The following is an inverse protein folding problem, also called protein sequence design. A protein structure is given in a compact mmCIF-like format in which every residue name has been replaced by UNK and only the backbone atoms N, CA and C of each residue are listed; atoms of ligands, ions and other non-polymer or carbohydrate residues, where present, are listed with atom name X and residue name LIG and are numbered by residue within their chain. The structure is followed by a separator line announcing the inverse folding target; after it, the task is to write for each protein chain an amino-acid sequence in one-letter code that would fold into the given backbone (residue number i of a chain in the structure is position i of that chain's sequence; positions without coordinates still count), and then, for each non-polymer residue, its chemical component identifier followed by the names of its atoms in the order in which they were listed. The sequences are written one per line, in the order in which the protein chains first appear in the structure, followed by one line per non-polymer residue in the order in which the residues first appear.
data_IF_385193188195
#
_entry.id   IF_385193188195
#
_cell.length_a   1.000
_cell.length_b   1.000
_cell.length_c   1.000
_cell.angle_alpha   90.00
_cell.angle_beta   90.00
_cell.angle_gamma   90.00
#
_symmetry.space_group_name_H-M   'P 1'
#
loop_
_entity.id
_entity.type
_entity.pdbx_description
1 polymer ?
#
# COMPACT_ATOMS: atom_id res chain seq x y z
N UNK A 1 -45.67 -50.22 39.87
CA UNK A 1 -46.85 -51.26 38.84
C UNK A 1 -48.08 -50.23 38.80
N UNK A 2 -48.37 -49.34 37.94
CA UNK A 2 -49.28 -48.60 36.94
C UNK A 2 -48.59 -48.29 36.13
N UNK A 3 -48.73 -48.91 34.68
CA UNK A 3 -49.27 -48.85 33.36
C UNK A 3 -49.66 -47.26 32.95
N UNK A 4 -49.50 -47.46 31.79
CA UNK A 4 -50.02 -47.25 30.11
C UNK A 4 -49.56 -45.29 29.84
N UNK A 5 -49.19 -45.01 28.85
CA UNK A 5 -49.72 -46.01 27.47
C UNK A 5 -49.03 -45.42 26.36
N UNK A 6 -49.38 -46.04 25.47
CA UNK A 6 -48.95 -45.99 24.05
C UNK A 6 -49.10 -45.03 23.10
N UNK A 7 -48.26 -44.52 22.35
CA UNK A 7 -48.81 -43.80 20.77
C UNK A 7 -48.18 -43.99 19.68
N UNK A 8 -48.10 -44.82 19.16
CA UNK A 8 -47.14 -44.83 17.65
C UNK A 8 -47.86 -44.09 16.48
N UNK A 9 -47.03 -42.87 15.61
CA UNK A 9 -47.74 -42.76 14.32
C UNK A 9 -46.39 -42.65 13.28
N UNK A 10 -45.77 -43.30 12.70
CA UNK A 10 -45.03 -43.13 11.37
C UNK A 10 -46.58 -42.78 10.36
N UNK A 11 -45.57 -42.08 9.46
CA UNK A 11 -46.25 -41.65 7.93
C UNK A 11 -45.41 -41.56 7.18
N UNK A 12 -44.81 -41.98 5.96
CA UNK A 12 -43.99 -41.71 4.91
C UNK A 12 -44.58 -40.94 3.58
N UNK A 13 -43.79 -40.12 3.20
CA UNK A 13 -43.11 -40.07 1.85
C UNK A 13 -44.75 -40.21 0.56
N UNK A 14 -44.85 -39.57 -0.64
CA UNK A 14 -45.00 -39.24 -1.49
C UNK A 14 -45.01 -37.58 -2.07
N UNK A 15 -44.33 -36.57 -2.53
CA UNK A 15 -44.13 -37.25 -4.08
C UNK A 15 -45.01 -36.73 -5.12
N UNK A 16 -44.98 -35.81 -5.80
CA UNK A 16 -45.99 -35.66 -7.53
C UNK A 16 -45.95 -33.88 -6.88
N UNK A 17 -45.44 -33.00 -7.94
CA UNK A 17 -44.74 -33.04 -9.70
C UNK A 17 -45.07 -31.73 -10.15
N UNK A 18 -44.44 -31.33 -10.99
CA UNK A 18 -44.21 -29.96 -11.59
C UNK A 18 -42.95 -29.22 -12.51
N UNK A 19 -43.16 -30.08 -13.29
CA UNK A 19 -42.19 -29.93 -14.56
C UNK A 19 -43.20 -29.46 -15.50
N UNK A 20 -42.88 -27.80 -15.78
CA UNK A 20 -42.88 -27.51 -17.60
C UNK A 20 -42.38 -26.18 -17.31
N UNK A 21 -41.44 -26.02 -18.38
CA UNK A 21 -40.58 -25.18 -19.09
C UNK A 21 -41.48 -24.16 -19.64
N UNK A 22 -40.98 -23.57 -20.01
CA UNK A 22 -40.38 -21.82 -21.29
C UNK A 22 -39.34 -21.56 -21.85
N UNK A 23 -38.63 -21.91 -22.47
CA UNK A 23 -37.61 -22.17 -23.44
C UNK A 23 -37.39 -20.62 -23.76
N UNK A 24 -36.74 -19.52 -23.75
CA UNK A 24 -36.17 -18.30 -24.63
C UNK A 24 -34.93 -17.85 -24.41
N UNK A 25 -34.39 -18.64 -25.40
CA UNK A 25 -32.92 -18.11 -26.46
C UNK A 25 -33.31 -18.12 -27.70
N UNK A 26 -33.47 -17.25 -28.83
CA UNK A 26 -31.79 -16.80 -29.24
C UNK A 26 -31.83 -15.77 -29.94
N UNK A 27 -31.04 -14.60 -29.69
CA UNK A 27 -29.98 -14.47 -30.88
C UNK A 27 -28.77 -13.90 -30.71
N UNK A 28 -27.53 -14.67 -31.32
CA UNK A 28 -26.34 -14.04 -31.85
C UNK A 28 -26.31 -13.09 -32.75
N UNK A 29 -25.56 -12.04 -32.75
CA UNK A 29 -24.89 -11.53 -33.46
C UNK A 29 -23.69 -10.81 -33.41
N UNK A 30 -22.99 -11.61 -33.74
CA UNK A 30 -21.20 -11.58 -34.31
C UNK A 30 -21.86 -10.16 -35.28
N UNK A 31 -20.54 -9.13 -34.69
CA UNK A 31 -19.67 -8.72 -35.90
C UNK A 31 -18.89 -7.23 -35.14
N UNK A 32 -17.43 -7.54 -34.33
CA UNK A 32 -15.96 -6.99 -35.67
C UNK A 32 -15.89 -6.25 -34.91
N UNK A 33 -15.34 -5.11 -34.40
CA UNK A 33 -14.92 -4.08 -34.88
C UNK A 33 -13.12 -4.15 -34.29
N UNK A 34 -12.63 -4.34 -34.46
CA UNK A 34 -11.03 -4.01 -34.56
C UNK A 34 -10.62 -2.50 -35.29
N UNK A 35 -10.03 -1.92 -34.95
CA UNK A 35 -9.05 -0.70 -35.27
C UNK A 35 -8.30 -0.78 -34.12
N UNK A 36 -6.32 -1.14 -34.16
CA UNK A 36 -5.68 -1.12 -34.93
C UNK A 36 -5.73 0.74 -35.14
N UNK A 37 -4.26 1.34 -34.35
CA UNK A 37 -4.08 2.54 -34.66
C UNK A 37 -2.55 2.20 -34.50
N UNK A 38 -2.09 1.31 -35.53
CA UNK A 38 -0.33 1.33 -35.69
C UNK A 38 -0.44 2.16 -36.75
N UNK A 39 0.22 3.65 -35.98
CA UNK A 39 1.13 4.23 -36.91
C UNK A 39 2.21 4.49 -37.23
N UNK A 40 2.38 2.92 -38.11
CA UNK A 40 3.60 3.35 -39.12
C UNK A 40 3.69 4.46 -39.53
N UNK A 41 4.73 5.00 -39.89
CA UNK A 41 5.31 6.53 -40.68
C UNK A 41 6.82 5.81 -40.63
N UNK A 42 6.60 5.79 -42.03
CA UNK A 42 8.10 4.72 -43.02
C UNK A 42 8.42 6.50 -43.62
N UNK A 43 9.01 7.25 -43.57
CA UNK A 43 10.08 7.89 -44.52
C UNK A 43 11.67 8.22 -43.78
N UNK A 44 12.60 7.84 -44.10
CA UNK A 44 13.28 7.38 -45.45
C UNK A 44 13.99 8.47 -46.25
N UNK A 45 15.00 8.52 -45.34
CA UNK A 45 16.19 9.37 -45.88
C UNK A 45 17.24 8.98 -45.05
N UNK A 46 18.01 7.97 -45.89
CA UNK A 46 19.24 7.65 -46.13
C UNK A 46 20.18 8.92 -46.43
N UNK A 47 21.24 9.65 -46.13
CA UNK A 47 22.45 9.79 -46.40
C UNK A 47 23.70 8.94 -46.23
N UNK A 48 24.99 9.07 -47.12
CA UNK A 48 25.88 8.09 -47.23
C UNK A 48 26.91 8.70 -46.30
N UNK A 49 28.22 7.47 -45.67
CA UNK A 49 28.40 7.65 -44.63
C UNK A 49 30.04 8.79 -45.38
N UNK A 50 31.02 9.05 -44.62
CA UNK A 50 32.08 9.30 -44.61
C UNK A 50 32.92 8.80 -43.81
N UNK A 51 33.73 7.87 -44.36
CA UNK A 51 35.24 7.48 -43.82
C UNK A 51 36.21 8.78 -44.01
N UNK A 52 37.16 8.69 -42.83
CA UNK A 52 38.48 8.88 -42.68
C UNK A 52 38.58 9.75 -41.50
N UNK A 53 40.33 8.90 -41.06
CA UNK A 53 40.92 9.89 -40.14
C UNK A 53 41.21 10.13 -38.87
N UNK A 54 41.09 9.03 -37.97
CA UNK A 54 42.21 9.17 -36.95
C UNK A 54 43.62 9.30 -37.69
N UNK A 55 44.34 9.96 -36.87
CA UNK A 55 45.42 9.24 -35.73
C UNK A 55 45.59 9.86 -34.71
N UNK A 56 45.73 9.26 -33.33
CA UNK A 56 47.20 9.66 -32.55
C UNK A 56 47.75 10.35 -32.12
N UNK A 57 47.11 10.53 -30.56
CA UNK A 57 48.74 10.78 -29.91
C UNK A 57 48.02 10.48 -28.41
N UNK A 58 48.94 9.41 -27.64
CA UNK A 58 48.67 9.34 -26.43
C UNK A 58 49.26 10.22 -24.70
N UNK A 59 48.30 9.64 -23.96
CA UNK A 59 49.14 10.57 -22.65
C UNK A 59 49.18 8.95 -21.51
N UNK A 60 50.13 8.71 -21.71
CA UNK A 60 50.85 7.83 -20.45
C UNK A 60 50.71 8.40 -19.37
N UNK A 61 49.97 8.31 -18.16
CA UNK A 61 50.50 8.37 -16.68
C UNK A 61 50.44 7.43 -16.01
N UNK A 62 51.92 7.05 -15.77
CA UNK A 62 53.16 6.51 -14.80
C UNK A 62 52.29 6.49 -13.51
N UNK A 63 52.27 5.29 -12.83
CA UNK A 63 52.16 5.20 -11.34
C UNK A 63 52.93 5.80 -10.35
N UNK A 64 53.06 6.90 -9.77
CA UNK A 64 54.09 6.88 -8.53
C UNK A 64 53.98 6.43 -7.21
N UNK A 65 55.26 5.59 -7.18
CA UNK A 65 55.05 5.00 -5.50
C UNK A 65 55.92 6.00 -4.43
N UNK A 66 55.44 5.93 -3.45
CA UNK A 66 56.18 6.87 -2.40
C UNK A 66 55.69 6.19 -1.10
N UNK A 67 56.11 5.13 -0.89
CA UNK A 67 56.30 4.36 1.08
C UNK A 67 57.43 5.39 1.38
N UNK A 68 57.09 6.17 2.77
CA UNK A 68 57.88 6.59 3.76
C UNK A 68 57.57 5.97 5.23
N UNK A 69 58.86 5.10 5.55
CA UNK A 69 58.09 5.09 6.91
C UNK A 69 59.23 5.75 7.84
N UNK A 70 58.32 6.38 9.11
CA UNK A 70 59.19 6.87 10.67
C UNK A 70 59.08 8.11 10.67
N UNK A 71 58.47 8.69 11.46
CA UNK A 71 59.12 9.68 12.60
C UNK A 71 58.14 9.87 14.06
N UNK A 72 58.29 8.79 14.98
CA UNK A 72 57.98 9.15 15.96
C UNK A 72 58.53 10.52 16.87
N UNK A 73 58.21 11.38 17.80
CA UNK A 73 58.67 12.32 18.39
C UNK A 73 57.22 12.15 19.27
N UNK A 74 57.67 13.21 20.76
CA UNK A 74 57.33 12.53 21.79
C UNK A 74 55.76 13.09 22.41
N UNK A 75 55.18 12.51 23.21
CA UNK A 75 54.12 13.26 24.07
C UNK A 75 54.34 14.05 25.17
N UNK A 76 53.60 15.06 24.36
CA UNK A 76 53.61 16.29 25.13
C UNK A 76 51.75 16.46 25.99
N UNK A 77 51.78 16.58 27.38
CA UNK A 77 50.42 16.47 28.20
C UNK A 77 49.70 17.77 27.87
N UNK A 78 48.55 17.19 27.94
CA UNK A 78 47.57 17.99 29.21
C UNK A 78 46.78 19.36 28.04
N UNK A 79 45.93 19.51 27.20
CA UNK A 79 45.03 20.29 26.84
C UNK A 79 43.56 19.43 26.52
N UNK A 80 43.11 19.85 27.72
CA UNK A 80 41.60 20.10 27.99
C UNK A 80 40.99 19.42 26.61
N UNK A 81 40.19 19.00 25.99
CA UNK A 81 39.54 18.95 24.64
C UNK A 81 38.14 18.52 25.36
N UNK A 82 37.28 20.18 25.42
CA UNK A 82 35.56 19.62 25.32
C UNK A 82 35.53 18.97 24.46
N UNK A 83 34.34 18.32 24.74
CA UNK A 83 33.47 16.90 23.99
C UNK A 83 33.33 18.05 23.08
N UNK A 84 33.30 18.03 21.82
CA UNK A 84 32.26 18.66 20.87
C UNK A 84 31.73 17.95 20.25
N UNK A 85 30.37 17.63 20.76
CA UNK A 85 29.11 17.14 20.90
C UNK A 85 29.02 17.24 18.84
N UNK A 86 29.20 16.09 18.69
CA UNK A 86 29.08 15.40 17.18
C UNK A 86 27.37 15.62 17.06
N UNK A 87 27.06 16.69 16.78
CA UNK A 87 25.49 16.99 16.06
C UNK A 87 25.84 17.40 14.62
N UNK A 88 25.80 16.66 13.72
CA UNK A 88 26.03 16.93 12.62
C UNK A 88 25.63 15.49 11.73
N UNK A 89 24.42 14.85 10.63
CA UNK A 89 23.86 15.80 10.46
C UNK A 89 22.98 15.27 9.58
N UNK A 90 21.78 15.86 9.04
CA UNK A 90 20.50 14.28 8.19
C UNK A 90 19.80 14.26 8.99
N UNK A 91 18.59 15.16 9.55
CA UNK A 91 17.44 14.91 9.93
C UNK A 91 16.07 15.81 9.34
N UNK A 92 15.93 17.20 9.21
CA UNK A 92 15.47 17.85 8.42
C UNK A 92 14.70 17.26 7.27
N UNK A 93 15.63 17.01 6.13
CA UNK A 93 15.05 16.65 4.93
C UNK A 93 14.55 15.45 4.70
N UNK A 94 13.96 14.89 5.87
CA UNK A 94 13.26 13.15 5.94
C UNK A 94 12.44 13.52 6.91
N UNK A 95 11.89 14.94 7.31
CA UNK A 95 10.90 14.81 8.28
C UNK A 95 9.71 15.58 7.07
N UNK A 96 10.24 16.08 5.99
CA UNK A 96 9.36 16.73 4.96
C UNK A 96 8.32 15.63 3.86
N UNK A 97 9.18 14.30 3.88
CA UNK A 97 9.13 13.18 3.00
C UNK A 97 7.68 12.89 2.57
N UNK A 98 6.84 12.97 3.65
CA UNK A 98 5.34 12.65 3.09
C UNK A 98 4.37 14.04 3.49
N UNK A 99 4.83 15.63 3.87
CA UNK A 99 3.89 16.16 3.99
C UNK A 99 3.51 17.24 2.50
N UNK A 100 3.43 16.42 1.49
CA UNK A 100 3.10 17.06 0.23
C UNK A 100 2.19 15.79 -0.80
N UNK A 101 0.92 16.33 0.45
CA UNK A 101 -0.25 16.07 -0.65
C UNK A 101 0.02 16.23 -2.61
N UNK A 102 0.89 15.65 -2.99
CA UNK A 102 0.46 15.80 -4.96
C UNK A 102 -0.39 14.77 -4.86
N UNK A 103 -1.63 15.26 -5.18
CA UNK A 103 -2.68 14.54 -5.69
C UNK A 103 -2.93 13.81 -6.88
N UNK A 104 -2.05 12.90 -7.05
CA UNK A 104 -2.13 11.95 -7.64
C UNK A 104 -2.70 11.05 -6.56
N UNK A 105 -3.75 10.86 -6.98
CA UNK A 105 -4.67 9.58 -6.01
C UNK A 105 -4.20 8.35 -6.58
N UNK A 106 -3.88 7.44 -5.59
CA UNK A 106 -3.86 5.90 -5.84
C UNK A 106 -4.77 5.53 -6.71
N UNK A 107 -4.17 5.08 -7.52
CA UNK A 107 -6.07 4.23 -8.38
C UNK A 107 -6.33 3.55 -7.29
N UNK A 108 -7.88 4.14 -7.23
CA UNK A 108 -8.95 3.46 -6.51
C UNK A 108 -9.11 4.20 -5.19
N UNK A 109 -8.83 5.53 -5.58
CA UNK A 109 -8.85 6.53 -4.41
C UNK A 109 -10.27 6.72 -3.35
N UNK A 110 -10.07 6.31 -2.47
CA UNK A 110 -11.21 6.07 -1.11
C UNK A 110 -11.17 7.00 -0.35
N UNK A 111 -12.52 7.90 -0.87
CA UNK A 111 -12.77 9.54 -0.90
C UNK A 111 -13.18 9.91 1.09
N UNK A 112 -12.46 9.90 1.54
CA UNK A 112 -13.31 10.21 2.81
C UNK A 112 -14.43 10.90 3.29
N UNK A 113 -15.73 10.15 3.71
CA UNK A 113 -16.50 10.44 3.90
C UNK A 113 -17.17 11.91 4.75
N UNK A 114 -15.83 11.72 5.87
CA UNK A 114 -15.73 13.14 7.28
C UNK A 114 -14.21 13.29 6.99
N UNK A 115 -13.61 14.08 7.43
CA UNK A 115 -12.07 14.78 7.54
C UNK A 115 -12.15 13.59 9.10
N UNK A 116 -10.74 12.67 8.91
CA UNK A 116 -10.15 11.75 10.08
C UNK A 116 -10.72 12.59 11.51
N UNK A 117 -11.33 11.86 12.28
CA UNK A 117 -11.04 12.40 13.48
C UNK A 117 -10.11 10.89 14.18
N UNK A 118 -9.35 11.25 14.93
CA UNK A 118 -8.79 10.78 16.00
C UNK A 118 -9.91 10.45 17.34
N UNK A 119 -10.79 9.00 17.47
CA UNK A 119 -11.12 8.54 18.54
C UNK A 119 -10.79 9.01 19.89
N UNK A 120 -11.42 9.13 21.04
CA UNK A 120 -11.09 8.52 22.09
C UNK A 120 -10.49 7.31 22.26
N UNK A 121 -9.50 7.01 22.64
CA UNK A 121 -8.88 5.46 23.15
C UNK A 121 -7.79 5.40 22.20
N UNK A 122 -7.15 6.58 21.05
CA UNK A 122 -5.97 5.78 20.44
C UNK A 122 -6.53 5.63 19.08
N UNK A 123 -7.66 5.08 18.64
CA UNK A 123 -8.62 4.63 17.47
C UNK A 123 -8.43 5.74 16.37
N UNK A 124 -8.51 5.26 15.19
CA UNK A 124 -8.56 6.24 14.44
C UNK A 124 -9.64 5.34 13.35
N UNK A 125 -11.08 5.78 13.22
CA UNK A 125 -12.26 5.70 12.12
C UNK A 125 -12.38 6.63 11.43
N UNK A 126 -12.77 6.14 10.36
CA UNK A 126 -13.18 6.82 9.23
C UNK A 126 -14.05 6.09 8.69
N UNK A 127 -15.10 6.38 7.86
CA UNK A 127 -15.98 6.29 6.63
C UNK A 127 -15.83 6.75 5.41
N UNK A 128 -15.42 5.29 4.64
CA UNK A 128 -14.23 5.41 3.02
C UNK A 128 -15.26 4.76 1.97
N UNK A 129 -15.16 5.92 0.96
CA UNK A 129 -15.97 4.78 -0.62
C UNK A 129 -15.35 4.09 -0.94
N UNK A 130 -15.17 2.81 -1.35
CA UNK A 130 -14.67 2.14 -2.61
C UNK A 130 -14.89 2.30 -4.04
N UNK A 131 -13.84 1.77 -4.85
CA UNK A 131 -14.20 2.18 -6.08
C UNK A 131 -15.30 1.51 -6.44
N UNK A 132 -16.03 0.34 -5.94
CA UNK A 132 -17.15 -0.32 -6.24
C UNK A 132 -18.68 0.80 -6.18
N UNK A 133 -18.33 1.58 -4.98
CA UNK A 133 -19.32 2.80 -4.49
C UNK A 133 -19.93 1.86 -3.21
N UNK A 134 -19.13 0.73 -2.37
CA UNK A 134 -19.51 0.82 -1.43
C UNK A 134 -19.08 1.30 0.10
N UNK A 135 -19.56 1.39 1.32
CA UNK A 135 -19.67 2.69 1.56
C UNK A 135 -18.82 1.60 3.15
N UNK A 136 -17.73 1.76 3.37
CA UNK A 136 -16.86 1.05 4.67
C UNK A 136 -16.51 1.85 5.78
N UNK A 137 -16.46 1.29 7.09
CA UNK A 137 -15.76 1.66 7.91
C UNK A 137 -14.53 1.39 7.90
N UNK A 138 -13.68 1.43 8.67
CA UNK A 138 -11.87 1.72 8.66
C UNK A 138 -12.10 2.04 10.15
N UNK A 139 -10.91 0.92 10.91
CA UNK A 139 -10.65 1.31 12.46
C UNK A 139 -9.49 0.87 12.50
N UNK A 140 -8.68 1.45 13.29
CA UNK A 140 -7.36 0.93 13.75
C UNK A 140 -6.60 2.10 14.62
N UNK A 141 -5.76 1.29 15.29
CA UNK A 141 -4.98 2.32 16.44
C UNK A 141 -4.23 2.76 16.01
N UNK A 142 -3.70 3.42 16.62
CA UNK A 142 -2.30 4.49 15.75
C UNK A 142 -1.76 5.43 16.97
N UNK A 143 -0.69 5.12 17.46
CA UNK A 143 -0.09 6.22 19.00
C UNK A 143 0.11 7.44 18.00
N UNK A 144 0.33 8.02 16.57
CA UNK A 144 0.46 9.22 15.72
C UNK A 144 -0.57 9.68 15.95
N UNK A 145 -0.52 11.30 15.46
CA UNK A 145 -1.36 12.17 15.35
C UNK A 145 -2.39 11.97 14.15
N UNK A 146 -3.34 11.90 13.29
CA UNK A 146 -4.02 11.96 12.33
C UNK A 146 -3.19 13.28 11.61
N UNK A 147 -3.23 13.06 10.03
CA UNK A 147 -3.06 13.84 9.06
C UNK A 147 -3.90 14.20 8.12
N UNK A 148 -4.58 15.20 8.04
CA UNK A 148 -5.57 15.46 6.81
C UNK A 148 -5.07 15.31 5.61
N UNK A 149 -4.99 14.35 4.79
CA UNK A 149 -4.69 14.19 3.74
C UNK A 149 -5.71 14.31 2.23
N UNK A 150 -5.22 14.42 1.48
CA UNK A 150 -6.28 15.01 0.34
C UNK A 150 -6.79 13.39 -0.82
N UNK A 151 -5.63 12.44 -0.22
CA UNK A 151 -5.70 11.13 -0.51
C UNK A 151 -6.73 9.86 0.42
N UNK A 152 -6.46 10.43 1.83
CA UNK A 152 -7.23 9.36 2.38
C UNK A 152 -6.67 9.42 3.87
N UNK A 153 -6.97 8.44 4.67
CA UNK A 153 -6.38 8.17 6.01
C UNK A 153 -5.10 7.96 6.22
N UNK A 154 -4.65 8.79 6.87
CA UNK A 154 -3.34 8.86 7.58
C UNK A 154 -2.79 9.47 8.66
N UNK A 155 -2.14 8.67 9.72
CA UNK A 155 -1.12 8.72 10.93
C UNK A 155 0.07 8.98 10.78
N UNK A 156 0.97 9.89 11.55
CA UNK A 156 2.14 10.00 11.50
C UNK A 156 3.10 10.67 12.37
N UNK A 157 3.85 10.29 12.41
CA UNK A 157 4.89 11.17 13.57
C UNK A 157 6.11 11.52 12.58
N UNK A 158 5.27 13.52 12.84
CA UNK A 158 6.01 14.44 12.60
C UNK A 158 7.46 14.70 12.90
N UNK A 159 8.27 14.27 14.29
CA UNK A 159 9.53 14.24 14.38
C UNK A 159 10.42 12.77 13.43
N UNK A 160 9.62 12.01 13.52
CA UNK A 160 10.30 10.40 13.47
C UNK A 160 10.17 9.72 11.59
N UNK A 161 9.11 10.84 11.18
CA UNK A 161 8.54 9.57 9.86
C UNK A 161 7.95 8.45 9.79
N UNK A 162 7.97 8.13 11.23
CA UNK A 162 6.75 7.07 11.15
C UNK A 162 5.31 7.70 10.53
N UNK A 163 5.05 6.23 9.91
CA UNK A 163 3.30 6.41 9.28
C UNK A 163 2.68 5.59 9.29
N UNK A 164 1.17 5.62 9.27
CA UNK A 164 0.36 4.59 8.99
C UNK A 164 -0.52 5.00 8.01
N UNK A 165 -0.66 4.50 6.68
CA UNK A 165 -1.86 5.02 6.12
C UNK A 165 -3.23 4.10 5.38
N UNK A 166 -4.39 3.96 4.89
CA UNK A 166 -5.05 2.79 4.51
C UNK A 166 -5.12 3.55 2.75
N UNK A 167 -4.40 2.68 1.94
CA UNK A 167 -4.36 2.48 0.54
C UNK A 167 -5.67 1.61 0.09
N UNK A 168 -6.57 1.41 -1.11
CA UNK A 168 -7.31 0.63 -1.41
C UNK A 168 -6.93 0.39 -2.96
N UNK A 169 -7.52 -0.86 -3.67
CA UNK A 169 -7.17 -1.43 -4.95
C UNK A 169 -8.29 -2.64 -5.21
N UNK A 170 -8.62 -2.67 -6.29
CA UNK A 170 -9.49 -3.65 -6.86
C UNK A 170 -8.92 -4.96 -7.36
N UNK A 171 -9.44 -6.01 -7.03
CA UNK A 171 -8.87 -7.08 -7.69
C UNK A 171 -9.19 -7.44 -9.03
N UNK A 172 -8.13 -6.92 -9.97
CA UNK A 172 -8.31 -7.37 -11.23
C UNK A 172 -8.05 -8.82 -11.65
N UNK A 173 -8.86 -9.86 -11.91
CA UNK A 173 -9.03 -11.09 -12.37
C UNK A 173 -8.29 -11.96 -11.26
N UNK A 174 -8.56 -11.62 -10.17
CA UNK A 174 -8.52 -12.44 -9.16
C UNK A 174 -10.37 -12.46 -8.25
N UNK A 175 -10.41 -13.31 -8.14
CA UNK A 175 -11.64 -13.42 -7.30
C UNK A 175 -11.31 -12.98 -5.94
N UNK A 176 -10.58 -14.02 -5.08
CA UNK A 176 -10.18 -13.65 -3.51
C UNK A 176 -8.61 -13.06 -3.58
N UNK A 177 -8.62 -12.37 -2.35
CA UNK A 177 -7.41 -11.78 -1.98
C UNK A 177 -6.00 -12.60 -1.38
N UNK A 178 -6.53 -14.02 -0.74
CA UNK A 178 -5.73 -15.05 -0.63
C UNK A 178 -4.66 -15.41 -2.60
N UNK A 179 -5.73 -15.03 -3.76
CA UNK A 179 -5.09 -15.72 -4.52
C UNK A 179 -4.58 -14.32 -5.66
N UNK A 180 -4.45 -13.19 -4.93
CA UNK A 180 -3.84 -11.91 -5.41
C UNK A 180 -2.24 -12.59 -5.61
N UNK A 181 -1.66 -12.24 -6.40
CA UNK A 181 -0.36 -11.94 -6.86
C UNK A 181 0.84 -11.12 -5.58
N UNK A 182 1.65 -11.64 -5.36
CA UNK A 182 2.68 -10.20 -4.68
C UNK A 182 2.73 -8.70 -5.33
N UNK A 183 3.06 -8.85 -6.89
CA UNK A 183 2.60 -7.85 -7.82
C UNK A 183 1.67 -6.83 -6.84
N UNK A 184 0.32 -7.83 -6.81
CA UNK A 184 -0.73 -6.76 -6.64
C UNK A 184 -0.54 -5.55 -5.46
N UNK A 185 0.12 -6.02 -3.94
CA UNK A 185 0.02 -5.40 -3.18
C UNK A 185 1.57 -3.84 -3.56
N UNK A 186 2.94 -4.40 -4.61
CA UNK A 186 3.50 -3.41 -5.24
C UNK A 186 2.70 -2.45 -5.96
N UNK A 187 2.49 -2.93 -6.75
CA UNK A 187 1.61 -2.11 -8.00
C UNK A 187 0.65 -1.21 -7.34
N UNK A 188 0.01 -1.51 -6.58
CA UNK A 188 -0.67 -0.45 -5.81
C UNK A 188 -0.03 0.55 -4.08
N UNK A 189 0.94 0.22 -3.82
CA UNK A 189 1.80 0.71 -2.89
C UNK A 189 2.53 1.89 -3.54
N UNK A 190 3.70 0.73 -4.16
CA UNK A 190 4.93 1.24 -4.60
C UNK A 190 4.70 1.97 -6.07
N UNK A 191 4.14 1.66 -6.70
CA UNK A 191 3.17 2.14 -8.44
C UNK A 191 3.55 3.33 -7.96
N UNK A 192 3.77 3.99 -9.29
CA UNK A 192 3.90 5.49 -10.01
C UNK A 192 2.60 6.41 -9.15
N UNK A 193 1.07 5.66 -9.18
CA UNK A 193 0.27 6.09 -8.82
C UNK A 193 -0.38 5.91 -7.18
N UNK A 194 1.06 5.15 -6.58
CA UNK A 194 0.95 4.58 -4.80
C UNK A 194 2.37 5.86 -4.31
N UNK A 195 2.06 6.08 -2.86
CA UNK A 195 2.17 7.27 -2.00
C UNK A 195 3.58 6.99 -2.17
N UNK A 196 4.54 5.69 -2.49
CA UNK A 196 6.41 5.83 -2.23
C UNK A 196 6.64 5.93 -3.78
N UNK A 197 5.65 6.20 -4.89
CA UNK A 197 6.08 6.15 -6.30
C UNK A 197 6.19 7.52 -6.62
N UNK A 198 5.56 8.60 -6.11
CA UNK A 198 5.76 9.79 -6.59
C UNK A 198 6.83 10.78 -7.00
N UNK A 199 8.37 10.09 -6.91
CA UNK A 199 9.32 10.63 -6.88
C UNK A 199 10.35 10.01 -7.62
N UNK A 200 10.03 8.52 -8.17
CA UNK A 200 9.70 7.57 -9.10
C UNK A 200 9.71 6.00 -8.31
N UNK A 201 9.78 5.40 -9.10
CA UNK A 201 8.89 3.83 -9.12
C UNK A 201 10.20 3.41 -7.56
N UNK A 202 10.30 2.82 -6.80
CA UNK A 202 11.26 2.19 -5.49
C UNK A 202 11.74 1.21 -6.08
N UNK A 203 12.90 0.93 -6.08
CA UNK A 203 13.96 -0.15 -5.95
C UNK A 203 13.88 -1.41 -5.30
N UNK A 204 14.86 -2.48 -5.46
CA UNK A 204 15.72 -3.13 -4.53
C UNK A 204 13.96 -3.81 -3.49
N UNK A 205 12.98 -4.30 -4.25
CA UNK A 205 11.95 -4.28 -3.62
C UNK A 205 11.72 -6.01 -3.19
N UNK A 206 11.77 -6.62 -2.24
CA UNK A 206 12.12 -7.69 -1.74
C UNK A 206 10.76 -7.86 -0.98
N UNK A 207 10.26 -9.29 -0.82
CA UNK A 207 8.66 -9.28 0.55
C UNK A 207 9.99 -10.32 1.51
N UNK A 208 9.98 -9.65 2.64
CA UNK A 208 10.10 -10.35 3.86
C UNK A 208 9.45 -11.42 4.97
N UNK A 209 7.87 -11.23 4.54
CA UNK A 209 6.93 -11.78 4.56
C UNK A 209 5.54 -12.08 4.04
N UNK A 210 4.76 -13.25 4.20
CA UNK A 210 3.68 -13.04 2.83
C UNK A 210 2.72 -14.20 4.21
N UNK A 211 1.42 -13.60 4.88
CA UNK A 211 0.39 -14.94 5.56
C UNK A 211 -0.23 -14.33 5.48
N UNK A 212 -1.47 -15.47 5.46
CA UNK A 212 -3.00 -15.26 5.55
C UNK A 212 -3.44 -14.55 7.01
N UNK A 213 -3.93 -13.46 6.85
CA UNK A 213 -4.55 -13.15 8.21
C UNK A 213 -6.45 -12.92 8.09
N UNK A 214 -6.99 -14.22 8.71
CA UNK A 214 -7.83 -14.57 9.13
C UNK A 214 -8.42 -15.10 7.19
N UNK A 215 -9.88 -15.20 7.19
CA UNK A 215 -10.48 -15.39 6.44
C UNK A 215 -10.35 -14.50 4.84
N UNK A 216 -10.48 -13.14 5.02
CA UNK A 216 -10.33 -12.19 4.38
C UNK A 216 -9.12 -11.33 4.12
N UNK A 217 -8.37 -12.25 4.87
CA UNK A 217 -7.33 -11.15 5.14
C UNK A 217 -5.82 -11.44 4.89
N UNK A 218 -4.62 -10.74 4.34
CA UNK A 218 -3.37 -10.96 4.31
C UNK A 218 -2.17 -9.93 4.26
N UNK A 219 -1.26 -10.50 5.41
CA UNK A 219 -0.34 -9.36 6.03
C UNK A 219 0.66 -9.30 5.32
N UNK A 220 1.42 -8.32 4.45
CA UNK A 220 2.62 -8.39 3.72
C UNK A 220 3.50 -7.87 4.44
N UNK A 221 5.03 -8.13 3.90
CA UNK A 221 6.07 -7.46 4.87
C UNK A 221 6.36 -6.95 2.99
N UNK A 222 7.07 -5.84 3.29
CA UNK A 222 7.98 -5.34 2.28
C UNK A 222 9.27 -4.65 2.17
N UNK A 223 9.99 -4.61 1.99
CA UNK A 223 11.43 -3.35 2.23
C UNK A 223 11.99 -3.32 0.64
N UNK A 224 12.30 -1.76 0.34
CA UNK A 224 12.39 -1.21 -0.60
C UNK A 224 13.58 0.05 -0.42
N UNK A 225 13.80 0.57 -1.55
CA UNK A 225 14.49 1.99 -1.38
C UNK A 225 13.41 2.87 -2.34
N UNK A 226 13.30 3.81 -1.70
CA UNK A 226 12.41 5.15 -2.57
C UNK A 226 13.19 6.20 -2.39
N UNK A 227 13.19 6.95 -3.57
CA UNK A 227 13.22 8.25 -3.91
C UNK A 227 12.82 9.12 -3.01
N UNK A 228 13.60 10.29 -2.65
CA UNK A 228 13.16 11.45 -1.77
C UNK A 228 13.13 13.12 -2.96
N UNK A 229 11.92 13.95 -2.49
CA UNK A 229 11.86 15.40 -3.36
C UNK A 229 13.45 15.66 -3.92
N UNK A 230 14.64 15.55 -2.57
CA UNK A 230 15.77 15.60 -3.15
C UNK A 230 16.91 14.74 -4.09
N UNK A 231 16.11 13.82 -4.68
CA UNK A 231 16.52 12.37 -5.35
C UNK A 231 17.34 11.80 -4.57
N UNK A 232 16.90 11.74 -2.92
CA UNK A 232 18.39 10.96 -2.19
C UNK A 232 17.53 9.29 -2.19
N UNK A 233 18.46 8.28 -2.51
CA UNK A 233 17.90 7.13 -2.33
C UNK A 233 17.30 6.84 -0.28
N UNK A 234 16.25 6.37 -0.02
CA UNK A 234 16.21 6.05 1.58
C UNK A 234 15.72 4.58 1.53
N UNK A 235 16.19 3.67 2.19
CA UNK A 235 15.63 2.35 2.50
C UNK A 235 14.64 2.35 3.33
N UNK A 236 13.87 1.62 3.43
CA UNK A 236 12.60 1.67 4.30
C UNK A 236 11.73 0.11 4.14
N UNK A 237 10.85 -0.24 5.08
CA UNK A 237 10.37 -1.37 5.34
C UNK A 237 9.00 -1.16 6.09
N UNK A 238 7.65 -1.68 5.32
CA UNK A 238 6.53 -1.88 5.65
C UNK A 238 5.79 -3.23 6.29
N UNK A 239 4.99 -2.69 6.64
CA UNK A 239 4.24 -3.90 7.25
C UNK A 239 2.34 -3.58 6.61
N UNK A 240 1.98 -4.73 5.87
CA UNK A 240 0.63 -3.97 5.02
C UNK A 240 -0.13 -5.33 5.82
N UNK A 241 -0.96 -4.60 5.77
CA UNK A 241 -2.66 -5.55 6.35
C UNK A 241 -3.55 -5.33 5.16
N UNK A 242 -3.67 -6.21 4.54
CA UNK A 242 -4.77 -6.17 3.86
C UNK A 242 -5.82 -6.60 4.23
N UNK A 243 -7.19 -6.15 3.83
CA UNK A 243 -8.53 -7.10 4.01
C UNK A 243 -9.43 -6.45 2.45
N UNK A 244 -9.77 -7.69 2.22
CA UNK A 244 -11.01 -7.60 1.11
C UNK A 244 -12.36 -7.77 1.48
N UNK A 245 -13.09 -6.27 1.33
CA UNK A 245 -14.45 -5.90 1.50
C UNK A 245 -15.30 -7.26 1.00
N UNK A 246 -16.35 -7.25 1.99
CA UNK A 246 -17.48 -8.27 1.74
C UNK A 246 -17.85 -8.33 0.62
N UNK A 247 -18.46 -9.38 -0.05
CA UNK A 247 -18.41 -9.47 -1.71
C UNK A 247 -18.50 -8.38 -2.75
N UNK A 248 -17.31 -7.95 -2.85
CA UNK A 248 -16.32 -6.91 -3.00
C UNK A 248 -15.26 -7.27 -3.88
N UNK A 249 -14.80 -6.97 -5.29
CA UNK A 249 -13.31 -6.96 -5.38
C UNK A 249 -12.57 -6.16 -4.91
N UNK A 250 -12.63 -4.93 -4.20
CA UNK A 250 -12.03 -3.94 -3.40
C UNK A 250 -11.57 -4.49 -1.95
N UNK A 251 -10.32 -4.16 -2.34
CA UNK A 251 -8.88 -4.63 -0.93
C UNK A 251 -8.98 -3.25 -0.15
N UNK A 252 -8.83 -3.45 1.18
CA UNK A 252 -8.17 -1.96 1.58
C UNK A 252 -7.05 -2.33 2.41
N UNK A 253 -5.94 -1.51 2.43
CA UNK A 253 -4.64 -2.34 2.70
C UNK A 253 -3.94 -0.71 3.98
N UNK A 254 -4.34 -1.34 5.08
CA UNK A 254 -3.14 -0.92 6.24
C UNK A 254 -1.91 -0.97 6.00
N UNK A 255 -1.06 0.29 5.80
CA UNK A 255 0.28 0.12 5.53
C UNK A 255 1.27 1.29 6.54
N UNK A 256 1.74 0.39 7.35
CA UNK A 256 2.22 0.66 8.40
C UNK A 256 3.99 0.90 8.37
N UNK A 257 4.95 1.74 8.43
CA UNK A 257 6.10 1.78 8.35
C UNK A 257 6.72 2.66 8.50
N UNK A 258 7.82 2.49 8.68
CA UNK A 258 9.45 3.72 8.58
C UNK A 258 10.42 3.42 7.54
N UNK A 259 11.67 4.43 7.79
CA UNK A 259 13.16 3.80 7.27
C UNK A 259 13.25 2.15 7.88
N UNK A 260 14.37 1.84 7.29
CA UNK A 260 15.14 0.39 7.89
C UNK A 260 15.33 0.26 8.75
N UNK A 261 16.28 1.51 9.17
CA UNK A 261 17.13 1.28 10.62
C UNK A 261 15.95 1.42 11.73
N UNK A 262 14.61 2.15 11.71
CA UNK A 262 13.88 2.93 12.37
C UNK A 262 12.79 1.29 12.49
N UNK A 263 12.54 0.80 11.47
CA UNK A 263 11.53 -0.47 11.52
C UNK A 263 11.66 -1.23 12.42
N UNK A 264 12.67 -1.79 12.30
CA UNK A 264 13.58 -3.09 13.73
C UNK A 264 13.08 -2.07 15.05
N UNK A 265 13.39 -0.80 15.35
CA UNK A 265 13.19 -0.39 17.07
C UNK A 265 11.59 -0.25 17.24
N UNK A 266 10.66 0.32 16.18
CA UNK A 266 9.46 0.66 15.90
C UNK A 266 8.63 -0.92 15.38
N UNK A 267 8.89 -1.67 15.70
CA UNK A 267 8.29 -2.76 14.48
C UNK A 267 7.17 -3.88 15.73
N UNK A 268 7.29 -3.88 17.02
CA UNK A 268 6.29 -4.02 17.66
C UNK A 268 4.68 -2.99 17.72
N UNK A 269 5.54 -1.56 17.46
CA UNK A 269 4.31 -0.62 17.25
C UNK A 269 3.53 -0.68 15.98
N UNK A 270 4.64 -1.48 14.72
CA UNK A 270 3.87 -1.16 13.39
C UNK A 270 2.78 -2.64 13.64
N UNK A 271 3.42 -3.39 14.40
CA UNK A 271 2.56 -4.95 14.06
C UNK A 271 1.27 -4.82 15.05
N UNK A 272 1.33 -4.14 16.08
CA UNK A 272 0.09 -3.63 17.31
C UNK A 272 -1.06 -2.85 16.14
N UNK A 273 -0.49 -1.70 15.19
CA UNK A 273 -0.94 -1.28 14.43
C UNK A 273 -1.85 -2.15 13.21
N UNK A 274 -0.89 -2.50 12.86
CA UNK A 274 -1.44 -3.83 11.96
C UNK A 274 -2.35 -4.77 12.80
N UNK A 275 -2.26 -5.14 13.55
CA UNK A 275 -3.39 -6.38 14.22
C UNK A 275 -4.52 -5.48 14.42
N UNK A 276 -4.64 -3.84 14.42
CA UNK A 276 -5.97 -3.46 15.17
C UNK A 276 -6.56 -3.33 13.90
N UNK A 277 -5.95 -3.66 12.93
CA UNK A 277 -7.08 -2.87 11.63
C UNK A 277 -8.01 -3.63 11.34
N UNK A 278 -9.22 -3.16 11.08
CA UNK A 278 -10.56 -3.64 10.97
C UNK A 278 -11.38 -2.84 9.63
N UNK A 279 -12.52 -3.58 9.13
CA UNK A 279 -13.10 -2.97 8.03
C UNK A 279 -14.47 -3.81 8.00
N UNK A 280 -15.04 -3.23 8.46
CA UNK A 280 -17.02 -2.91 8.30
C UNK A 280 -17.55 -2.66 7.33
N UNK A 281 -18.14 -3.31 6.75
CA UNK A 281 -19.45 -2.41 6.23
C UNK A 281 -20.23 -1.52 6.54
N UNK A 282 -20.17 -0.13 6.28
CA UNK A 282 -20.82 0.99 6.61
C UNK A 282 -22.75 0.85 6.30
N UNK A 283 -23.22 1.27 6.54
CA UNK A 283 -25.03 1.52 7.09
C UNK A 283 -24.34 2.48 5.94
N UNK A 284 -25.32 2.64 4.85
CA UNK A 284 -25.92 3.74 3.65
C UNK A 284 -26.53 4.80 3.93
N UNK A 285 -26.07 6.00 3.53
CA UNK A 285 -26.44 7.39 4.05
C UNK A 285 -27.75 7.41 3.99
N UNK A 286 -29.03 6.44 3.22
CA UNK A 286 -30.27 6.12 3.10
C UNK A 286 -30.30 5.68 4.31
N UNK A 287 -30.13 4.24 4.96
CA UNK A 287 -30.35 3.85 5.53
C UNK A 287 -29.74 4.54 7.36
N UNK A 288 -29.63 5.26 7.34
CA UNK A 288 -28.64 6.24 8.11
C UNK A 288 -29.96 7.23 8.39
N UNK A 289 -30.14 8.14 7.44
CA UNK A 289 -31.09 8.87 7.23
C UNK A 289 -32.55 8.16 7.24
N UNK A 290 -33.07 6.76 7.14
CA UNK A 290 -34.02 6.54 7.94
C UNK A 290 -34.35 6.32 8.88
N UNK A 291 -33.06 5.13 9.72
CA UNK A 291 -33.13 4.85 10.85
C UNK A 291 -33.19 6.71 11.95
N UNK A 292 -32.74 7.68 11.50
CA UNK A 292 -32.62 8.43 11.96
C UNK A 292 -34.18 9.34 12.09
N UNK A 293 -34.79 8.83 10.96
CA UNK A 293 -36.22 9.51 10.94
C UNK A 293 -37.14 9.04 11.91
N UNK A 294 -36.87 7.42 12.15
CA UNK A 294 -37.42 6.74 12.73
C UNK A 294 -37.21 7.17 14.20
N UNK A 295 -36.24 7.49 14.86
CA UNK A 295 -35.93 8.36 16.04
C UNK A 295 -36.74 9.33 16.82
N UNK A 296 -37.16 10.41 15.97
CA UNK A 296 -37.55 11.36 15.65
C UNK A 296 -39.12 11.46 16.07
N UNK A 297 -39.27 10.38 15.83
CA UNK A 297 -40.94 10.11 16.18
C UNK A 297 -41.41 9.95 16.94
#
# INVERSE_FOLDING_TARGET
MIRRGVVLAAWAVALLGGQAAALAQPSRRVALQRAVAAGLGVWGLQRPGNAADAPDEGMRFAPGAGNMPGKTLPEVGGLQRDRFSSSGGDTASDRDMMSRDFGSQPTGAVQPVVPPKKGKGGYLREQLTTASGQRVEVTFASPYPAIPTSAGVETRDMNSGDSAFVAAASLVGAQRLSDAPRSFFTDAILGIQGKFGAYGAPQDVKFNGDAAKGPNGREVEISFTALTPAMREVPRRILVTAIQVPDSPDVLMLVAGSTAIRFKKEEKTFREIADSFEVEKAKSAREENEARRYLLK
#
